data_IF_364210257686
#
_entry.id   IF_364210257686
#
_cell.length_a   1.000
_cell.length_b   1.000
_cell.length_c   1.000
_cell.angle_alpha   90.00
_cell.angle_beta   90.00
_cell.angle_gamma   90.00
#
_symmetry.space_group_name_H-M   'P 1'
#
loop_
_entity.id
_entity.type
_entity.pdbx_description
1 polymer ?
#
# COMPACT_ATOMS: atom_id res chain seq x y z
N UNK A 1 -8.41 -0.40 21.16
CA UNK A 1 -9.15 -0.41 20.15
C UNK A 1 -8.76 -1.71 19.40
N UNK A 2 -9.69 -2.31 18.80
CA UNK A 2 -8.83 -3.31 17.66
C UNK A 2 -7.81 -3.05 16.52
N UNK A 3 -6.70 -3.40 16.37
CA UNK A 3 -5.60 -2.61 14.87
C UNK A 3 -6.40 -2.73 13.54
N UNK A 4 -6.38 -1.45 12.60
CA UNK A 4 -7.21 -1.23 11.53
C UNK A 4 -5.55 -1.36 10.73
N UNK A 5 -6.01 -1.72 9.37
CA UNK A 5 -5.19 -1.77 8.46
C UNK A 5 -4.61 -0.11 7.95
N UNK A 6 -5.87 0.27 7.79
CA UNK A 6 -6.00 1.75 7.63
C UNK A 6 -5.83 2.61 8.51
N UNK A 7 -4.88 2.04 9.69
CA UNK A 7 -4.47 3.10 10.37
C UNK A 7 -3.19 3.15 10.54
N UNK A 8 -2.30 2.42 9.15
CA UNK A 8 -0.69 3.03 8.68
C UNK A 8 -0.99 3.74 7.37
N UNK A 9 -1.97 3.98 6.82
CA UNK A 9 -2.15 5.29 6.53
C UNK A 9 -1.68 6.60 7.41
N UNK A 10 -2.17 6.65 8.45
CA UNK A 10 -2.30 7.71 9.36
C UNK A 10 -0.69 8.00 9.41
N UNK A 11 -0.27 6.75 10.12
CA UNK A 11 0.97 6.61 10.16
C UNK A 11 1.66 7.41 8.89
N UNK A 12 1.65 6.52 7.87
CA UNK A 12 2.38 7.52 6.81
C UNK A 12 2.27 8.87 6.16
N UNK A 13 1.10 9.70 6.40
CA UNK A 13 0.72 10.80 6.76
C UNK A 13 1.74 11.53 7.69
N UNK A 14 1.37 10.96 9.01
CA UNK A 14 2.78 11.29 10.22
C UNK A 14 4.18 11.50 9.46
N UNK A 15 4.60 9.85 8.90
CA UNK A 15 5.94 10.05 8.95
C UNK A 15 6.42 11.30 7.82
N UNK A 16 5.14 11.62 6.45
CA UNK A 16 5.59 12.34 5.24
C UNK A 16 5.38 13.77 5.62
N UNK A 17 5.00 13.88 7.07
CA UNK A 17 5.11 15.37 7.54
C UNK A 17 6.03 15.90 8.80
N UNK A 18 7.15 14.67 8.55
CA UNK A 18 8.54 14.72 9.80
C UNK A 18 8.97 16.08 9.65
N UNK A 19 9.15 17.19 10.40
CA UNK A 19 9.95 18.05 10.34
C UNK A 19 11.12 17.57 10.85
N UNK A 20 11.83 16.36 11.17
CA UNK A 20 12.51 15.72 11.34
C UNK A 20 13.87 15.82 10.20
N UNK A 21 14.69 16.69 9.97
CA UNK A 21 16.01 16.55 8.59
C UNK A 21 16.32 14.93 9.18
N UNK A 22 16.88 15.20 10.22
CA UNK A 22 18.27 13.80 10.06
C UNK A 22 17.44 12.24 9.77
N UNK A 23 16.62 12.03 9.97
CA UNK A 23 15.49 10.94 9.53
C UNK A 23 14.60 11.18 8.12
N UNK A 24 14.82 12.65 7.48
CA UNK A 24 13.87 12.60 6.78
C UNK A 24 13.77 11.29 5.57
N UNK A 25 14.75 11.34 4.93
CA UNK A 25 14.96 9.78 4.27
C UNK A 25 13.86 8.95 4.47
N UNK A 26 14.25 8.08 5.82
CA UNK A 26 13.88 7.00 6.56
C UNK A 26 12.31 6.96 6.79
N UNK A 27 11.85 8.55 6.76
CA UNK A 27 10.37 8.96 7.16
C UNK A 27 9.69 8.61 5.51
N UNK A 28 10.03 8.73 4.92
CA UNK A 28 9.39 9.36 3.29
C UNK A 28 9.46 7.22 2.96
N UNK A 29 10.71 6.98 3.19
CA UNK A 29 11.00 5.54 2.90
C UNK A 29 9.92 4.13 3.85
N UNK A 30 9.57 4.96 4.86
CA UNK A 30 8.89 4.30 6.16
C UNK A 30 7.02 4.58 5.79
N UNK A 31 7.06 5.88 5.36
CA UNK A 31 5.69 6.13 4.75
C UNK A 31 5.17 5.49 3.70
N UNK A 32 5.67 5.44 2.54
CA UNK A 32 5.38 4.81 1.63
C UNK A 32 5.10 3.31 2.12
N UNK A 33 6.01 2.77 2.53
CA UNK A 33 6.31 0.78 3.00
C UNK A 33 4.88 0.83 3.71
N UNK A 34 4.13 2.10 4.49
CA UNK A 34 3.04 2.06 5.22
C UNK A 34 1.91 2.30 4.53
N UNK A 35 1.93 2.65 3.58
CA UNK A 35 0.95 3.43 2.58
C UNK A 35 0.35 2.14 1.55
N UNK A 36 1.52 1.37 1.27
CA UNK A 36 0.95 -0.11 0.64
C UNK A 36 0.77 -0.93 1.37
N UNK A 37 1.39 -1.56 2.67
CA UNK A 37 0.98 -2.48 3.69
C UNK A 37 -1.05 -1.61 3.93
N UNK A 38 -1.31 -0.67 4.35
CA UNK A 38 -2.58 -0.48 4.64
C UNK A 38 -3.63 -0.82 3.18
N UNK A 39 -2.79 -0.48 1.90
CA UNK A 39 -3.71 -0.86 0.68
C UNK A 39 -3.84 -2.49 0.29
N UNK A 40 -2.71 -2.94 0.51
CA UNK A 40 -2.66 -4.69 0.33
C UNK A 40 -3.35 -5.10 1.28
N UNK A 41 -3.43 -5.23 2.43
CA UNK A 41 -3.91 -6.04 3.09
C UNK A 41 -5.27 -5.51 3.36
N UNK A 42 -6.23 -4.29 3.05
CA UNK A 42 -7.16 -4.21 2.97
C UNK A 42 -7.73 -4.68 1.74
N UNK A 43 -7.19 -4.60 0.95
CA UNK A 43 -7.73 -5.25 -0.74
C UNK A 43 -7.92 -6.88 -0.36
N UNK A 44 -6.51 -7.02 0.65
CA UNK A 44 -6.52 -8.72 0.55
C UNK A 44 -8.02 -9.06 1.67
N UNK A 45 -8.15 -8.24 2.45
CA UNK A 45 -9.41 -8.97 3.59
C UNK A 45 -10.43 -8.55 2.42
N UNK A 46 -10.71 -7.87 1.92
CA UNK A 46 -11.96 -7.23 0.96
C UNK A 46 -12.09 -8.72 -0.12
N UNK A 47 -10.95 -8.82 -0.71
CA UNK A 47 -10.67 -10.26 -1.69
C UNK A 47 -11.09 -11.59 -0.86
N UNK A 48 -10.31 -11.54 0.18
CA UNK A 48 -11.06 -12.66 1.16
C UNK A 48 -12.71 -13.04 1.21
N UNK A 49 -13.30 -11.87 1.54
CA UNK A 49 -14.59 -11.84 2.06
C UNK A 49 -15.31 -11.73 0.66
N UNK A 50 -15.38 -10.97 -0.22
CA UNK A 50 -15.64 -10.60 -1.30
C UNK A 50 -16.03 -11.44 -2.48
N UNK A 51 -14.45 -12.29 -2.83
CA UNK A 51 -14.11 -12.91 -4.02
C UNK A 51 -13.38 -14.42 -3.56
N UNK A 52 -13.66 -14.83 -2.30
CA UNK A 52 -13.57 -16.12 -1.69
C UNK A 52 -11.77 -16.10 -2.05
N UNK A 53 -11.09 -15.74 -1.56
CA UNK A 53 -9.74 -15.66 -2.01
C UNK A 53 -9.37 -16.42 -0.61
N UNK A 54 -8.54 -17.32 -0.92
CA UNK A 54 -7.54 -18.33 0.22
C UNK A 54 -6.51 -17.73 -0.04
N UNK A 55 -5.54 -17.14 0.81
CA UNK A 55 -4.22 -16.69 1.10
C UNK A 55 -3.61 -17.91 1.64
N UNK A 56 -2.49 -18.02 0.61
CA UNK A 56 -1.42 -19.17 1.22
C UNK A 56 -0.42 -19.04 2.11
N UNK A 57 -0.48 -17.61 2.77
CA UNK A 57 0.58 -16.81 3.94
C UNK A 57 2.12 -16.97 2.95
N UNK A 58 2.31 -16.58 1.61
CA UNK A 58 3.41 -16.59 0.69
C UNK A 58 3.29 -15.62 0.20
N UNK A 59 4.88 -14.79 -0.44
CA UNK A 59 4.87 -14.08 -1.40
C UNK A 59 4.37 -14.01 -2.63
N UNK A 60 3.24 -15.23 -3.33
CA UNK A 60 2.36 -15.69 -4.12
C UNK A 60 1.29 -14.66 -3.51
N UNK A 61 1.00 -14.13 -2.91
CA UNK A 61 -0.31 -14.14 -2.13
C UNK A 61 -0.94 -12.51 -2.62
N UNK A 62 0.64 -12.08 -3.35
CA UNK A 62 0.59 -10.41 -3.42
C UNK A 62 0.04 -10.66 -5.19
N UNK A 63 0.92 -11.69 -6.18
CA UNK A 63 -0.35 -11.47 -7.32
C UNK A 63 -1.83 -12.92 -7.12
N UNK A 64 -1.85 -13.13 -6.09
CA UNK A 64 -3.00 -13.44 -6.17
C UNK A 64 -4.03 -13.19 -5.76
N UNK A 65 -3.92 -11.82 -4.75
CA UNK A 65 -4.67 -10.46 -4.51
C UNK A 65 -5.31 -9.83 -6.07
N UNK A 66 -4.00 -9.46 -6.77
CA UNK A 66 -4.37 -8.69 -7.88
C UNK A 66 -4.83 -9.32 -8.57
N UNK A 67 -4.89 -10.19 -9.10
CA UNK A 67 -5.47 -11.70 -9.72
C UNK A 67 -7.17 -11.31 -9.82
N UNK A 68 -7.25 -11.01 -8.24
CA UNK A 68 -8.72 -11.27 -8.04
C UNK A 68 -9.67 -9.92 -8.42
N UNK A 69 -8.82 -8.64 -8.27
CA UNK A 69 -9.38 -7.36 -8.09
C UNK A 69 -9.17 -7.38 -10.25
N UNK A 70 -8.59 -7.74 -11.36
CA UNK A 70 -8.20 -8.14 -12.32
C UNK A 70 -9.75 -8.63 -12.40
N UNK A 71 -9.73 -10.02 -12.30
CA UNK A 71 -11.13 -11.06 -12.83
C UNK A 71 -12.36 -10.18 -12.10
N UNK A 72 -12.58 -9.21 -11.34
CA UNK A 72 -13.66 -8.70 -11.02
C UNK A 72 -13.82 -7.30 -11.38
N UNK A 73 -13.17 -6.75 -12.91
CA UNK A 73 -12.87 -5.39 -13.31
C UNK A 73 -12.76 -4.57 -12.92
N UNK A 74 -12.08 -4.31 -11.68
CA UNK A 74 -11.30 -3.74 -11.01
C UNK A 74 -9.83 -3.65 -11.31
N UNK A 75 -9.40 -3.54 -12.73
CA UNK A 75 -8.24 -3.34 -13.16
C UNK A 75 -6.71 -2.04 -12.51
N UNK A 76 -8.21 -1.16 -12.45
CA UNK A 76 -7.19 -0.03 -11.68
C UNK A 76 -6.57 0.20 -10.23
N UNK A 77 -7.39 -1.10 -9.30
CA UNK A 77 -7.06 -1.53 -8.22
C UNK A 77 -6.35 -2.22 -8.22
N UNK A 78 -6.03 -3.26 -9.35
CA UNK A 78 -4.78 -4.04 -9.29
C UNK A 78 -3.67 -3.39 -9.95
N UNK A 79 -3.71 -2.50 -10.57
CA UNK A 79 -2.26 -1.61 -10.94
C UNK A 79 -1.77 -0.63 -10.02
N UNK A 80 -3.00 0.22 -9.08
CA UNK A 80 -2.18 1.24 -7.68
C UNK A 80 -1.48 -0.11 -7.12
N UNK A 81 -2.57 -1.53 -7.07
CA UNK A 81 -1.40 -1.92 -6.23
C UNK A 81 0.12 -2.57 -6.23
N UNK A 82 0.15 -2.82 -7.82
CA UNK A 82 1.72 -3.35 -8.43
C UNK A 82 2.14 -1.73 -8.07
N UNK A 83 2.16 -0.80 -8.34
CA UNK A 83 2.68 0.35 -8.48
C UNK A 83 3.08 0.89 -7.04
N UNK A 84 2.26 0.56 -5.90
CA UNK A 84 3.01 0.80 -4.54
C UNK A 84 3.64 -0.53 -3.76
N UNK A 85 3.48 -1.42 -4.55
CA UNK A 85 4.33 -2.51 -4.35
C UNK A 85 5.76 -2.63 -4.73
N UNK A 86 6.08 -2.51 -5.99
CA UNK A 86 7.37 -1.30 -6.50
C UNK A 86 7.61 -0.32 -5.91
N UNK A 87 7.23 0.28 -5.28
CA UNK A 87 8.08 1.29 -4.78
C UNK A 87 8.85 1.11 -3.18
N UNK A 88 7.30 0.43 -2.55
CA UNK A 88 7.81 -0.15 -1.38
C UNK A 88 9.24 -1.06 -1.45
N UNK A 89 9.16 -2.21 -2.42
CA UNK A 89 10.55 -2.68 -2.37
C UNK A 89 11.94 -1.68 -2.84
N UNK A 90 11.73 -0.91 -3.71
CA UNK A 90 12.67 -0.14 -3.39
C UNK A 90 12.74 0.75 -2.28
N UNK A 91 11.75 1.51 -1.44
CA UNK A 91 11.90 1.83 -0.39
C UNK A 91 12.54 0.88 0.90
N UNK A 92 12.28 -0.40 1.00
CA UNK A 92 12.78 -1.17 1.76
C UNK A 92 14.01 -1.85 1.51
N UNK A 93 14.24 -2.41 0.37
CA UNK A 93 15.66 -3.16 0.13
C UNK A 93 16.42 -2.10 -0.56
N UNK A 94 16.40 -1.17 -1.50
CA UNK A 94 17.17 -0.45 -2.49
C UNK A 94 18.18 0.29 -1.25
N UNK A 95 19.68 0.34 -1.70
CA UNK A 95 20.80 1.27 -1.54
C UNK A 95 20.22 2.42 -1.32
N UNK A 96 19.75 2.90 -2.39
CA UNK A 96 19.38 4.55 -2.93
C UNK A 96 18.23 4.43 -3.77
N UNK A 97 17.36 5.60 -3.44
CA UNK A 97 15.64 5.57 -4.01
C UNK A 97 16.18 7.06 -4.14
N UNK A 98 16.03 6.98 -5.31
CA UNK A 98 15.79 8.72 -6.13
C UNK A 98 14.02 8.46 -6.60
N UNK A 99 13.89 9.96 -6.10
CA UNK A 99 12.66 10.79 -5.78
C UNK A 99 11.87 10.38 -4.49
N UNK A 100 12.22 9.30 -3.37
CA UNK A 100 11.57 8.93 -2.75
C UNK A 100 10.47 10.02 -1.80
N UNK A 101 10.84 10.87 -2.01
CA UNK A 101 10.25 12.63 -1.08
C UNK A 101 8.88 12.50 -2.06
N UNK A 102 8.99 12.87 -3.31
CA UNK A 102 8.07 12.70 -4.10
C UNK A 102 6.85 11.22 -4.24
N UNK A 103 7.57 10.14 -4.27
CA UNK A 103 6.94 8.83 -3.85
C UNK A 103 6.00 8.88 -2.95
N UNK A 104 6.31 9.66 -1.80
CA UNK A 104 5.71 8.90 -0.43
C UNK A 104 4.34 9.89 -0.23
N UNK A 105 4.68 11.01 -0.57
CA UNK A 105 2.64 11.68 -0.95
C UNK A 105 1.85 10.73 -1.98
N UNK A 106 2.43 10.65 -3.18
CA UNK A 106 1.55 9.58 -4.52
C UNK A 106 0.91 8.28 -3.49
N UNK A 107 2.05 7.61 -2.78
CA UNK A 107 2.05 6.28 -2.37
C UNK A 107 0.50 6.21 -1.15
N UNK A 108 0.72 7.48 -0.44
CA UNK A 108 -0.66 7.83 0.55
C UNK A 108 -2.06 8.21 -0.33
N UNK A 109 -1.42 9.10 -1.76
CA UNK A 109 -2.56 9.35 -2.56
C UNK A 109 -3.21 8.27 -3.04
N UNK A 110 -2.70 7.61 -3.51
CA UNK A 110 -3.33 6.14 -4.40
C UNK A 110 -3.52 5.17 -3.20
N UNK A 111 -3.28 4.71 -2.02
CA UNK A 111 -4.05 3.68 -1.00
C UNK A 111 -4.79 4.47 -0.77
N UNK A 112 -5.13 5.51 -0.23
CA UNK A 112 -6.28 6.24 0.61
C UNK A 112 -7.48 6.51 -0.71
N UNK A 113 -6.86 6.38 -1.98
CA UNK A 113 -7.98 6.34 -3.19
C UNK A 113 -8.48 4.92 -3.65
N UNK A 114 -7.95 4.23 -3.11
CA UNK A 114 -8.28 2.72 -3.40
C UNK A 114 -8.96 2.11 -2.29
N UNK A 115 -9.00 2.85 -1.13
CA UNK A 115 -9.58 2.44 -0.16
C UNK A 115 -10.84 3.21 -0.30
N UNK A 116 -11.22 4.04 -0.56
CA UNK A 116 -12.22 4.94 -0.84
C UNK A 116 -13.39 3.76 -2.08
N UNK A 117 -12.30 3.25 -3.03
CA UNK A 117 -12.97 2.52 -4.00
C UNK A 117 -13.46 0.81 -3.25
N UNK A 118 -13.18 0.69 -2.87
CA UNK A 118 -13.37 -0.79 -1.75
C UNK A 118 -14.77 -0.25 -1.10
N UNK A 119 -14.37 0.48 -0.44
CA UNK A 119 -15.75 1.05 0.51
C UNK A 119 -16.90 1.42 -0.23
N UNK A 120 -17.17 1.45 -1.52
CA UNK A 120 -18.25 2.00 -2.37
C UNK A 120 -18.91 0.67 -3.49
N UNK A 121 -17.64 -0.25 -3.01
CA UNK A 121 -18.36 -1.45 -3.92
C UNK A 121 -18.70 -2.57 -3.39
#
# INVERSE_FOLDING_TARGET
MPFSWSDFLKLADQLVNSDDAEVAEACVRAATSKAYYAAFCECKLYAMDRYGLTPGNSFRDHDGVRKQFTKHGMSCVAADLEMLRNWRNACDYDEEVDGAVTMAPIAIQRATTLLKVLKKS
#
